data_IF_986138857652
#
_entry.id   IF_986138857652
#
_cell.length_a   1.000
_cell.length_b   1.000
_cell.length_c   1.000
_cell.angle_alpha   90.00
_cell.angle_beta   90.00
_cell.angle_gamma   90.00
#
_symmetry.space_group_name_H-M   'P 1'
#
loop_
_entity.id
_entity.type
_entity.pdbx_description
1 polymer ?
#
# COMPACT_ATOMS: atom_id res chain seq x y z
N UNK A 1 7.03 -0.31 -7.53
CA UNK A 1 5.68 -0.39 -7.92
C UNK A 1 4.92 0.47 -7.16
N UNK A 2 3.89 1.19 -7.93
CA UNK A 2 2.28 1.27 -7.00
C UNK A 2 1.36 1.29 -7.16
N UNK A 3 0.58 0.95 -5.78
CA UNK A 3 -0.35 0.34 -5.90
C UNK A 3 -1.72 1.27 -5.32
N UNK A 4 -2.50 1.67 -5.88
CA UNK A 4 -3.77 2.49 -5.72
C UNK A 4 -4.60 1.81 -5.09
N UNK A 5 -5.19 2.04 -3.97
CA UNK A 5 -6.39 1.28 -3.68
C UNK A 5 -7.43 1.96 -4.33
N UNK A 6 -8.66 1.06 -4.81
CA UNK A 6 -9.68 1.89 -5.42
C UNK A 6 -10.62 3.04 -4.96
N UNK A 7 -11.36 3.59 -4.88
CA UNK A 7 -11.89 4.48 -4.29
C UNK A 7 -13.81 4.31 -4.41
N UNK A 8 -14.34 4.38 -3.85
CA UNK A 8 -15.84 4.36 -4.03
C UNK A 8 -16.53 4.89 -5.37
N UNK A 9 -15.87 5.83 -6.22
CA UNK A 9 -16.18 6.24 -7.33
C UNK A 9 -15.45 5.55 -8.68
N UNK A 10 -14.64 4.39 -8.10
CA UNK A 10 -14.32 3.28 -9.50
C UNK A 10 -15.77 2.40 -10.12
N UNK A 11 -15.31 2.88 -11.60
CA UNK A 11 -16.61 2.54 -12.23
C UNK A 11 -16.74 0.81 -12.41
N UNK A 12 -16.15 0.36 -12.42
CA UNK A 12 -16.05 -0.97 -12.28
C UNK A 12 -15.65 -1.74 -11.41
N UNK A 13 -16.74 -2.59 -10.59
CA UNK A 13 -16.57 -2.93 -8.96
C UNK A 13 -15.50 -4.24 -9.06
N UNK A 14 -16.03 -5.03 -10.09
CA UNK A 14 -14.98 -5.99 -10.79
C UNK A 14 -13.36 -5.77 -10.59
N UNK A 15 -12.81 -4.89 -10.37
CA UNK A 15 -11.62 -4.27 -10.86
C UNK A 15 -11.07 -3.41 -9.68
N UNK A 16 -12.47 -3.62 -8.86
CA UNK A 16 -11.61 -3.35 -7.72
C UNK A 16 -10.60 -4.12 -6.62
N UNK A 17 -11.07 -5.74 -6.99
CA UNK A 17 -10.42 -6.75 -6.11
C UNK A 17 -9.01 -6.62 -6.91
N UNK A 18 -7.92 -7.49 -5.94
CA UNK A 18 -6.83 -7.92 -7.01
C UNK A 18 -7.19 -9.32 -6.50
N UNK A 19 -6.45 -10.30 -7.53
CA UNK A 19 -6.41 -11.73 -8.04
C UNK A 19 -5.50 -12.01 -6.78
N UNK A 20 -5.39 -13.31 -6.21
CA UNK A 20 -4.70 -14.04 -5.87
C UNK A 20 -3.31 -14.19 -6.55
N UNK A 21 -3.58 -14.13 -7.69
CA UNK A 21 -2.11 -14.69 -8.24
C UNK A 21 -1.41 -13.16 -8.57
N UNK A 22 -2.43 -11.85 -8.76
CA UNK A 22 -1.83 -10.74 -8.40
C UNK A 22 -1.13 -10.21 -6.92
N UNK A 23 -1.39 -10.88 -5.89
CA UNK A 23 -1.38 -10.46 -4.95
C UNK A 23 0.16 -11.61 -4.69
N UNK A 24 -0.15 -12.61 -4.49
CA UNK A 24 1.46 -13.65 -4.89
C UNK A 24 2.78 -13.01 -5.70
N UNK A 25 2.47 -12.38 -7.11
CA UNK A 25 3.27 -11.46 -7.61
C UNK A 25 3.62 -10.28 -7.06
N UNK A 26 3.11 -9.51 -6.51
CA UNK A 26 3.30 -8.49 -5.50
C UNK A 26 4.37 -8.48 -4.42
N UNK A 27 3.96 -10.12 -3.84
CA UNK A 27 4.86 -10.74 -2.89
C UNK A 27 5.95 -10.90 -3.21
N UNK A 28 5.88 -11.68 -3.74
CA UNK A 28 7.55 -12.27 -4.88
C UNK A 28 8.41 -10.69 -5.10
N UNK A 29 7.44 -9.79 -5.40
CA UNK A 29 8.25 -8.62 -5.85
C UNK A 29 9.34 -7.60 -4.89
N UNK A 30 8.20 -7.71 -3.70
CA UNK A 30 8.76 -7.05 -2.93
C UNK A 30 9.31 -7.73 -2.22
N UNK A 31 9.72 -9.23 -1.91
CA UNK A 31 10.61 -10.20 -1.43
C UNK A 31 11.97 -10.84 -2.22
N UNK A 32 12.14 -9.69 -3.24
CA UNK A 32 13.32 -9.93 -4.48
C UNK A 32 13.69 -8.17 -4.50
N UNK A 33 13.29 -7.94 -3.31
CA UNK A 33 14.04 -6.10 -3.23
C UNK A 33 13.06 -4.82 -3.54
N UNK A 34 12.14 -5.49 -3.87
CA UNK A 34 11.11 -4.33 -4.53
C UNK A 34 10.70 -3.45 -3.66
N UNK A 35 10.84 -2.21 -4.05
CA UNK A 35 9.85 -1.11 -3.14
C UNK A 35 8.33 -0.75 -3.49
N UNK A 36 7.16 -1.38 -2.93
CA UNK A 36 5.70 -1.33 -2.55
C UNK A 36 5.53 -0.01 -2.71
N UNK A 37 4.46 0.88 -3.16
CA UNK A 37 4.01 2.02 -3.01
C UNK A 37 2.46 1.82 -2.75
N UNK A 38 1.96 1.45 -1.53
CA UNK A 38 0.23 1.58 -1.58
C UNK A 38 -0.11 3.01 -1.06
N UNK A 39 -0.94 3.12 -2.46
CA UNK A 39 -2.07 4.66 -1.95
C UNK A 39 -3.12 4.26 -1.24
N UNK A 40 -3.47 4.86 -0.76
CA UNK A 40 -5.00 4.40 0.16
C UNK A 40 -6.21 5.39 -0.66
N UNK A 41 -7.20 4.91 -0.46
CA UNK A 41 -8.20 5.35 -1.20
C UNK A 41 -8.62 6.51 -0.73
N UNK A 42 -9.04 7.52 -2.08
CA UNK A 42 -9.47 8.99 -1.67
C UNK A 42 -10.98 8.69 -1.05
N UNK A 43 -12.01 8.11 -1.31
CA UNK A 43 -13.15 7.64 -0.34
C UNK A 43 -13.41 6.33 -0.03
N UNK A 44 -14.04 6.08 1.08
CA UNK A 44 -13.93 4.92 1.43
C UNK A 44 -14.81 3.83 0.70
N UNK A 45 -14.01 2.87 0.89
CA UNK A 45 -14.76 1.41 0.39
C UNK A 45 -15.58 0.87 1.03
N UNK A 46 -16.88 0.62 0.18
CA UNK A 46 -17.57 -0.29 1.40
C UNK A 46 -18.11 -1.44 0.67
N UNK A 47 -16.89 -2.22 -0.61
CA UNK A 47 -17.65 -3.19 -1.14
C UNK A 47 -16.43 -4.26 -0.70
N UNK A 48 -16.77 -5.57 -0.86
CA UNK A 48 -15.99 -6.67 -0.54
C UNK A 48 -14.57 -6.71 -0.72
N UNK A 49 -14.16 -6.50 -2.11
CA UNK A 49 -13.21 -6.55 -2.59
C UNK A 49 -12.23 -5.32 -1.72
N UNK A 50 -12.74 -5.04 -0.69
CA UNK A 50 -11.35 -4.44 0.00
C UNK A 50 -10.50 -5.12 1.05
N UNK A 51 -11.12 -6.40 1.01
CA UNK A 51 -10.93 -7.72 1.56
C UNK A 51 -9.57 -8.35 1.21
N UNK A 52 -9.88 -8.17 -0.44
CA UNK A 52 -8.39 -8.48 -0.80
C UNK A 52 -6.92 -8.18 -0.89
N UNK A 53 -7.32 -6.56 -0.51
CA UNK A 53 -5.95 -5.77 0.38
C UNK A 53 -5.23 -6.38 1.27
N UNK A 54 -6.30 -6.44 2.36
CA UNK A 54 -6.16 -7.11 3.49
C UNK A 54 -5.41 -8.13 3.59
N UNK A 55 -5.64 -9.38 2.57
CA UNK A 55 -4.99 -10.25 2.13
C UNK A 55 -3.45 -9.89 2.03
N UNK A 56 -3.26 -9.26 0.82
CA UNK A 56 -2.37 -9.40 0.53
C UNK A 56 -1.35 -8.53 1.88
N UNK A 57 -1.94 -7.43 2.91
CA UNK A 57 -0.94 -6.88 3.70
C UNK A 57 -0.51 -8.26 5.15
N UNK A 58 -1.45 -9.24 5.06
CA UNK A 58 -1.07 -10.58 5.90
C UNK A 58 -0.55 -11.03 5.23
N UNK A 59 -0.34 -11.61 3.89
CA UNK A 59 1.01 -12.03 3.16
C UNK A 59 2.27 -11.60 3.16
N UNK A 60 1.98 -9.86 3.29
CA UNK A 60 3.72 -9.37 3.53
C UNK A 60 3.96 -9.28 5.45
N UNK A 61 3.31 -10.02 5.87
CA UNK A 61 3.47 -10.01 7.13
C UNK A 61 3.40 -9.12 8.33
N UNK A 62 2.64 -7.77 7.43
CA UNK A 62 2.89 -6.50 8.08
C UNK A 62 1.62 -6.55 9.14
N UNK A 63 1.79 -5.96 9.83
CA UNK A 63 1.00 -5.59 11.27
C UNK A 63 0.18 -4.50 11.60
N UNK A 64 -0.28 -4.09 10.00
CA UNK A 64 -1.25 -2.99 9.40
C UNK A 64 -2.54 -3.31 8.84
N UNK A 65 -3.75 -2.66 9.35
CA UNK A 65 -4.86 -2.86 9.00
C UNK A 65 -5.28 -1.69 8.33
N UNK A 66 -6.37 -1.91 7.64
CA UNK A 66 -6.67 -0.90 6.17
C UNK A 66 -8.29 -0.72 7.09
N UNK A 67 -8.26 0.74 7.57
CA UNK A 67 -9.62 1.49 7.98
C UNK A 67 -10.95 2.72 7.01
N UNK A 68 -11.73 2.61 7.82
CA UNK A 68 -12.89 3.79 6.86
C UNK A 68 -12.58 2.76 5.58
N UNK A 69 -12.51 1.80 5.01
CA UNK A 69 -12.84 1.13 3.72
C UNK A 69 -11.63 1.42 2.97
N UNK A 70 -10.36 1.41 3.75
CA UNK A 70 -8.68 2.01 3.45
C UNK A 70 -8.65 3.04 2.63
N UNK A 71 -9.21 3.97 3.73
CA UNK A 71 -9.10 5.50 3.47
C UNK A 71 -7.81 5.67 4.93
N UNK A 72 -7.73 4.92 5.86
CA UNK A 72 -6.88 4.63 6.62
C UNK A 72 -6.20 3.75 6.93
N UNK A 73 -5.14 3.50 7.66
CA UNK A 73 -4.34 2.44 8.56
C UNK A 73 -4.11 2.83 9.87
N UNK A 74 -4.29 1.62 10.58
CA UNK A 74 -4.00 1.51 12.22
C UNK A 74 -2.65 0.34 11.98
N UNK A 75 -1.66 0.50 13.21
CA UNK A 75 -0.94 -0.58 13.80
C UNK A 75 0.31 -0.23 14.24
N UNK A 76 1.71 -1.14 14.24
CA UNK A 76 2.73 -0.38 15.11
C UNK A 76 3.52 0.16 14.16
N UNK A 77 3.62 0.03 13.03
CA UNK A 77 4.35 0.55 11.89
C UNK A 77 3.95 1.00 10.17
N UNK A 78 3.19 2.24 10.34
CA UNK A 78 1.62 2.46 9.41
C UNK A 78 2.46 3.10 8.27
N UNK A 79 3.69 3.98 8.61
CA UNK A 79 4.00 4.80 7.07
C UNK A 79 5.25 3.60 6.10
N UNK A 80 5.89 2.62 6.90
CA UNK A 80 6.45 2.12 5.93
C UNK A 80 6.97 0.56 6.95
N UNK A 81 7.61 -0.04 6.22
CA UNK A 81 8.16 -1.46 6.40
C UNK A 81 9.19 -2.25 5.60
N UNK A 82 10.32 -2.40 6.15
CA UNK A 82 11.32 -2.93 5.86
C UNK A 82 11.43 -4.36 5.61
N UNK A 83 11.43 -5.52 4.47
CA UNK A 83 11.33 -6.88 4.79
C UNK A 83 12.88 -7.13 4.29
N UNK A 84 13.11 -8.56 5.00
CA UNK A 84 14.91 -8.66 5.12
C UNK A 84 15.66 -8.95 3.90
N UNK A 85 15.17 -9.18 3.23
CA UNK A 85 15.59 -9.19 1.56
C UNK A 85 16.27 -7.80 0.97
N UNK A 86 15.75 -6.50 2.00
CA UNK A 86 16.40 -5.50 1.51
C UNK A 86 14.70 -4.86 0.91
N UNK A 87 13.69 -5.64 0.79
CA UNK A 87 12.48 -4.75 0.31
C UNK A 87 11.91 -3.82 1.63
N UNK A 88 10.51 -3.51 0.47
CA UNK A 88 10.13 -2.12 1.17
C UNK A 88 8.91 -1.70 0.70
N UNK A 89 7.90 -2.03 1.90
CA UNK A 89 6.14 -1.35 1.35
C UNK A 89 6.22 0.54 2.30
N UNK A 90 5.39 1.01 1.40
CA UNK A 90 4.87 2.63 2.16
C UNK A 90 3.52 2.65 1.72
N UNK A 91 3.06 3.02 2.64
CA UNK A 91 1.45 3.63 2.54
C UNK A 91 1.72 4.88 2.78
N UNK A 92 1.18 5.80 1.79
CA UNK A 92 1.05 7.15 1.43
C UNK A 92 -0.95 7.31 1.28
N UNK A 93 -1.24 8.12 2.22
CA UNK A 93 -2.50 8.91 1.96
C UNK A 93 -2.90 9.43 0.39
N UNK A 94 -3.99 9.80 -0.07
CA UNK A 94 -4.16 9.89 -1.25
C UNK A 94 -3.65 11.49 -1.61
N UNK A 95 -3.74 11.93 -0.57
CA UNK A 95 -3.05 13.72 -0.80
C UNK A 95 -1.52 13.30 -0.66
N UNK A 96 -0.99 12.82 0.13
CA UNK A 96 0.51 12.93 0.26
C UNK A 96 0.89 12.30 -1.56
N UNK A 97 0.12 11.43 -1.58
CA UNK A 97 0.71 10.96 -3.56
C UNK A 97 0.16 11.54 -4.29
N UNK A 98 -0.79 12.30 -4.25
CA UNK A 98 -0.72 13.66 -5.39
C UNK A 98 -0.24 14.75 -4.77
N UNK A 99 0.51 15.02 -3.82
CA UNK A 99 1.24 16.66 -3.69
C UNK A 99 0.12 17.93 -3.24
N UNK A 100 -1.04 16.92 -2.52
CA UNK A 100 -1.77 18.32 -1.94
C UNK A 100 -1.64 18.41 -0.38
N UNK A 101 -0.65 17.00 0.30
CA UNK A 101 0.05 17.29 1.51
C UNK A 101 0.86 16.58 1.24
N UNK A 102 2.27 17.27 2.17
CA UNK A 102 3.85 16.78 2.48
C UNK A 102 3.37 15.06 2.67
N UNK A 103 4.66 14.55 2.07
CA UNK A 103 5.14 12.87 2.77
C UNK A 103 5.93 13.51 4.15
N UNK A 104 5.74 12.23 5.06
CA UNK A 104 6.40 12.77 6.24
C UNK A 104 8.42 12.31 6.15
N UNK A 105 9.05 13.10 6.57
CA UNK A 105 10.43 12.83 6.12
C UNK A 105 10.68 11.07 6.39
N UNK A 106 10.43 10.82 7.70
CA UNK A 106 10.88 9.38 7.50
C UNK A 106 10.61 8.18 6.52
N UNK A 107 8.88 8.46 6.04
CA UNK A 107 8.56 7.83 4.76
C UNK A 107 9.24 8.50 3.46
N UNK A 108 9.78 9.51 3.34
CA UNK A 108 10.22 9.78 2.37
C UNK A 108 11.75 9.33 2.42
N UNK A 109 12.67 9.33 3.16
CA UNK A 109 14.10 9.25 3.08
C UNK A 109 13.80 7.62 3.16
N UNK A 110 13.06 6.87 3.40
CA UNK A 110 12.61 5.85 3.12
C UNK A 110 12.80 5.34 1.77
N UNK A 111 11.88 6.32 1.28
CA UNK A 111 11.83 5.81 -0.21
C UNK A 111 12.82 6.32 -1.27
N UNK A 112 13.73 7.14 -0.43
CA UNK A 112 15.02 7.58 -1.36
C UNK A 112 16.17 6.71 -1.08
N UNK A 113 16.44 6.22 0.23
CA UNK A 113 17.14 4.94 0.60
C UNK A 113 16.77 3.95 -0.69
N UNK A 114 15.83 3.50 -0.38
CA UNK A 114 15.14 2.47 -1.17
C UNK A 114 15.35 2.63 -2.65
N UNK A 115 15.16 3.73 -3.57
CA UNK A 115 15.16 3.98 -4.48
C UNK A 115 16.83 4.46 -4.70
N UNK A 116 17.61 4.38 -4.00
CA UNK A 116 19.18 4.81 -4.25
C UNK A 116 19.68 6.73 -4.67
N UNK A 117 18.75 7.50 -4.24
CA UNK A 117 18.34 8.55 -4.29
C UNK A 117 18.98 9.50 -3.07
N UNK A 118 19.48 8.67 -2.09
CA UNK A 118 20.52 9.05 -1.07
C UNK A 118 21.06 7.73 -0.53
#
# INVERSE_FOLDING_TARGET
MILPLPDADTFMKDFMAISEEQIGFIVNYVEKGGLLVVVLARKEINHPSIESYKLLFEKLRWAVKLENGGRSVSGTSTGNLEIENGGGVVILSWDEATGKSAIDEETMGFIEFKLGLR
#
